data_IF_780150842363
#
_entry.id   IF_780150842363
#
_cell.length_a   1.000
_cell.length_b   1.000
_cell.length_c   1.000
_cell.angle_alpha   90.00
_cell.angle_beta   90.00
_cell.angle_gamma   90.00
#
_symmetry.space_group_name_H-M   'P 1'
#
loop_
_entity.id
_entity.type
_entity.pdbx_description
1 polymer ?
#
# COMPACT_ATOMS: atom_id res chain seq x y z
N UNK A 1 -7.76 -15.02 -9.70
CA UNK A 1 -6.80 -15.67 -8.38
C UNK A 1 -5.57 -14.63 -8.85
N UNK A 2 -5.25 -14.20 -9.84
CA UNK A 2 -3.77 -13.80 -10.73
C UNK A 2 -3.56 -12.62 -10.14
N UNK A 3 -4.81 -11.55 -10.29
CA UNK A 3 -4.46 -10.33 -10.16
C UNK A 3 -3.83 -9.58 -9.14
N UNK A 4 -4.03 -9.97 -8.12
CA UNK A 4 -3.59 -9.11 -6.90
C UNK A 4 -2.31 -9.26 -6.54
N UNK A 5 -1.51 -10.45 -6.78
CA UNK A 5 -0.28 -10.91 -6.84
C UNK A 5 0.47 -10.12 -8.12
N UNK A 6 0.46 -10.11 -9.39
CA UNK A 6 0.79 -8.91 -9.93
C UNK A 6 0.72 -7.63 -9.99
N UNK A 7 -0.06 -7.15 -9.20
CA UNK A 7 -0.41 -5.56 -8.29
C UNK A 7 1.27 -5.89 -7.47
N UNK A 8 1.06 -6.50 -6.71
CA UNK A 8 2.17 -6.55 -5.38
C UNK A 8 3.55 -6.32 -5.89
N UNK A 9 3.82 -7.18 -7.33
CA UNK A 9 5.22 -7.36 -7.88
C UNK A 9 5.13 -6.28 -8.16
N UNK A 10 4.52 -5.26 -9.27
CA UNK A 10 4.65 -4.26 -9.67
C UNK A 10 4.84 -3.11 -9.07
N UNK A 11 4.67 -3.57 -7.86
CA UNK A 11 4.03 -2.15 -6.66
C UNK A 11 6.02 -1.60 -6.44
N UNK A 12 7.00 -2.13 -6.44
CA UNK A 12 8.55 -1.55 -6.43
C UNK A 12 9.15 -0.67 -7.62
N UNK A 13 8.30 -1.37 -8.76
CA UNK A 13 8.56 -0.97 -10.15
C UNK A 13 7.66 0.14 -10.34
N UNK A 14 6.43 0.04 -9.95
CA UNK A 14 5.76 1.42 -9.80
C UNK A 14 6.01 2.44 -8.81
N UNK A 15 6.46 2.15 -8.13
CA UNK A 15 6.62 3.72 -6.71
C UNK A 15 8.12 3.74 -7.42
N UNK A 16 9.07 3.07 -7.35
CA UNK A 16 10.47 3.83 -8.65
C UNK A 16 10.04 4.77 -9.56
N UNK A 17 8.80 4.44 -10.56
CA UNK A 17 8.76 5.25 -12.13
C UNK A 17 7.97 6.17 -11.07
N UNK A 18 6.90 6.34 -9.82
CA UNK A 18 6.35 7.64 -9.68
C UNK A 18 7.57 8.48 -9.00
N UNK A 19 8.52 7.90 -8.00
CA UNK A 19 9.65 8.81 -7.96
C UNK A 19 10.62 9.47 -9.01
N UNK A 20 10.59 8.67 -9.71
CA UNK A 20 11.39 9.53 -11.18
C UNK A 20 10.44 10.55 -11.71
N UNK A 21 9.02 9.97 -11.79
CA UNK A 21 7.77 11.03 -12.40
C UNK A 21 7.90 12.59 -11.43
N UNK A 22 7.77 12.30 -10.14
CA UNK A 22 8.10 13.36 -9.15
C UNK A 22 9.76 14.44 -9.34
N UNK A 23 10.66 13.58 -9.38
CA UNK A 23 11.83 14.53 -9.66
C UNK A 23 12.35 14.94 -10.82
N UNK A 24 11.37 14.47 -12.10
CA UNK A 24 11.02 15.12 -13.10
C UNK A 24 10.30 16.38 -13.28
N UNK A 25 9.25 16.39 -12.64
CA UNK A 25 7.95 17.38 -12.15
C UNK A 25 9.03 18.90 -11.37
N UNK A 26 9.96 18.65 -10.56
CA UNK A 26 10.77 19.44 -10.13
C UNK A 26 11.89 19.87 -10.83
N UNK A 27 11.96 19.51 -12.13
CA UNK A 27 12.68 20.64 -13.10
C UNK A 27 12.53 21.81 -13.33
N UNK A 28 13.17 22.73 -13.36
CA UNK A 28 13.23 24.51 -13.56
C UNK A 28 12.32 24.16 -14.81
N UNK A 29 13.05 23.78 -15.84
CA UNK A 29 12.85 24.14 -17.40
C UNK A 29 11.47 23.53 -18.15
N UNK A 30 10.63 22.76 -17.17
CA UNK A 30 9.16 22.19 -17.89
C UNK A 30 8.38 23.63 -18.37
N UNK A 31 7.67 23.15 -19.30
CA UNK A 31 6.84 23.67 -20.31
C UNK A 31 5.54 23.55 -19.29
N UNK A 32 4.77 24.44 -19.65
CA UNK A 32 3.31 23.92 -18.75
C UNK A 32 2.64 22.28 -19.18
N UNK A 33 2.80 21.77 -20.99
CA UNK A 33 2.34 20.91 -21.24
C UNK A 33 2.94 19.85 -20.69
N UNK A 34 4.23 20.05 -20.68
CA UNK A 34 4.78 18.69 -20.20
C UNK A 34 4.65 18.59 -18.51
N UNK A 35 4.87 19.81 -18.08
CA UNK A 35 4.56 19.56 -16.60
C UNK A 35 2.98 18.67 -16.41
N UNK A 36 1.68 18.77 -17.40
CA UNK A 36 0.44 18.25 -17.22
C UNK A 36 0.66 17.06 -17.51
N UNK A 37 1.33 16.36 -18.86
CA UNK A 37 1.78 15.27 -19.00
C UNK A 37 2.58 14.65 -18.00
N UNK A 38 3.09 14.84 -17.34
CA UNK A 38 4.36 13.95 -16.22
C UNK A 38 3.53 14.00 -15.26
N UNK A 39 2.40 14.78 -14.78
CA UNK A 39 1.44 14.71 -13.45
C UNK A 39 0.35 13.92 -13.97
N UNK A 40 -0.74 13.73 -15.06
CA UNK A 40 -1.28 12.56 -15.67
C UNK A 40 -0.70 11.41 -15.24
N UNK A 41 0.99 11.24 -15.82
CA UNK A 41 1.36 9.93 -16.01
C UNK A 41 1.63 9.43 -13.89
N UNK A 42 1.79 10.82 -13.12
CA UNK A 42 2.44 10.42 -11.78
C UNK A 42 0.77 9.98 -11.35
N UNK A 43 -0.24 10.38 -11.58
CA UNK A 43 -1.19 10.05 -11.15
C UNK A 43 -1.79 8.90 -11.59
N UNK A 44 -1.42 8.22 -12.82
CA UNK A 44 -1.64 6.93 -13.12
C UNK A 44 -1.23 5.97 -12.41
N UNK A 45 0.43 6.15 -12.05
CA UNK A 45 1.09 5.29 -11.38
C UNK A 45 1.00 5.41 -10.22
N UNK A 46 0.61 6.44 -9.03
CA UNK A 46 0.22 6.80 -8.14
C UNK A 46 -1.14 5.70 -7.55
N UNK A 47 -1.97 5.45 -8.29
CA UNK A 47 -3.39 4.86 -8.33
C UNK A 47 -2.91 3.52 -8.25
N UNK A 48 -1.92 3.00 -9.20
CA UNK A 48 -1.79 1.47 -9.17
C UNK A 48 -1.21 1.17 -8.02
N UNK A 49 -0.27 2.36 -7.19
CA UNK A 49 0.36 2.12 -5.94
C UNK A 49 -0.51 1.65 -5.21
N UNK A 50 -1.14 2.15 -4.91
CA UNK A 50 -2.48 2.35 -4.00
C UNK A 50 -3.16 1.37 -4.35
N UNK A 51 -3.72 0.70 -5.07
CA UNK A 51 -4.27 -0.46 -5.40
C UNK A 51 -3.73 -1.72 -5.17
N UNK A 52 -2.63 -1.64 -4.83
CA UNK A 52 -1.18 -2.60 -4.59
C UNK A 52 -1.28 -2.70 -3.02
N UNK A 53 -1.33 -1.71 -2.40
CA UNK A 53 -1.20 -1.83 -0.73
C UNK A 53 -2.77 -2.17 -0.68
N UNK A 54 -4.29 -1.37 -1.13
CA UNK A 54 -5.03 -1.83 -0.70
C UNK A 54 -5.54 -3.23 -0.54
N UNK A 55 -4.80 -4.03 -2.41
CA UNK A 55 -4.78 -5.52 -2.18
C UNK A 55 -4.18 -6.33 -0.78
N UNK A 56 -2.91 -5.78 -0.36
CA UNK A 56 -1.91 -6.18 0.57
C UNK A 56 -2.73 -5.96 1.87
N UNK A 57 -3.31 -5.22 2.26
CA UNK A 57 -4.20 -5.00 3.16
C UNK A 57 -5.37 -5.75 3.58
N UNK A 58 -5.88 -5.82 2.70
CA UNK A 58 -7.58 -6.81 2.70
C UNK A 58 -6.42 -8.46 3.03
N UNK A 59 -5.19 -8.72 1.79
CA UNK A 59 -4.91 -9.96 2.28
C UNK A 59 -4.03 -10.35 3.57
N UNK A 60 -3.86 -9.28 3.94
CA UNK A 60 -2.92 -9.29 5.39
C UNK A 60 -4.64 -8.92 6.62
N UNK A 61 -5.71 -8.72 6.70
CA UNK A 61 -6.55 -8.58 7.16
C UNK A 61 -7.24 -10.41 7.28
N UNK A 62 -7.34 -10.45 5.77
CA UNK A 62 -7.72 -12.04 6.24
C UNK A 62 -6.97 -12.93 6.83
N UNK A 63 -5.74 -12.93 6.83
CA UNK A 63 -4.97 -13.63 7.33
C UNK A 63 -5.19 -13.54 8.73
N UNK A 64 -4.75 -12.51 9.42
CA UNK A 64 -5.10 -12.15 10.79
C UNK A 64 -6.32 -12.71 11.29
N UNK A 65 -7.17 -12.14 10.50
CA UNK A 65 -8.81 -13.08 11.44
C UNK A 65 -8.96 -14.66 10.71
N UNK A 66 -7.61 -15.31 10.05
CA UNK A 66 -8.12 -16.76 10.01
C UNK A 66 -7.33 -17.36 10.80
N UNK A 67 -6.65 -16.51 11.91
CA UNK A 67 -5.41 -16.81 12.90
C UNK A 67 -6.61 -16.65 14.08
N UNK A 68 -7.32 -17.94 14.97
CA UNK A 68 -7.70 -18.10 16.01
C UNK A 68 -6.90 -17.15 16.94
N UNK A 69 -7.65 -15.91 17.81
CA UNK A 69 -7.19 -15.17 19.00
C UNK A 69 -6.62 -16.26 19.77
N UNK A 70 -5.26 -16.34 20.04
CA UNK A 70 -4.50 -17.02 21.07
C UNK A 70 -4.37 -15.70 21.63
N UNK A 71 -5.01 -14.83 22.02
CA UNK A 71 -5.23 -14.05 23.05
C UNK A 71 -5.03 -14.32 24.09
N UNK A 72 -4.25 -15.35 24.82
CA UNK A 72 -4.20 -15.65 26.41
C UNK A 72 -5.17 -14.74 27.25
N UNK A 73 -6.50 -15.87 27.54
CA UNK A 73 -7.47 -15.81 28.54
C UNK A 73 -6.06 -15.45 29.62
N UNK A 74 -5.77 -14.33 30.25
CA UNK A 74 -5.47 -14.28 31.35
C UNK A 74 -6.76 -14.51 32.09
N UNK A 75 -6.22 -15.39 33.00
CA UNK A 75 -7.86 -16.26 33.72
C UNK A 75 -7.16 -14.97 35.11
N UNK A 76 -7.85 -14.07 35.54
CA UNK A 76 -7.54 -13.71 36.85
C UNK A 76 -9.26 -14.51 37.49
N UNK A 77 -8.27 -15.68 37.58
CA UNK A 77 -9.02 -16.50 38.78
C UNK A 77 -8.62 -15.76 40.15
N UNK A 78 -9.97 -15.60 40.45
CA UNK A 78 -10.28 -15.32 42.07
C UNK A 78 -9.29 -15.88 42.94
N UNK A 79 -8.92 -14.25 43.34
CA UNK A 79 -8.09 -14.44 44.72
C UNK A 79 -7.91 -13.39 45.27
N UNK A 80 -8.49 -12.44 46.57
CA UNK A 80 -9.19 -13.30 47.99
C UNK A 80 -10.46 -12.80 48.76
N UNK A 81 -10.89 -13.25 49.02
CA UNK A 81 -12.19 -13.47 49.94
C UNK A 81 -11.53 -12.88 51.24
N UNK A 82 -11.45 -11.14 51.62
CA UNK A 82 -11.35 -10.87 53.29
C UNK A 82 -12.35 -9.69 53.02
#
# INVERSE_FOLDING_TARGET
MAKGSEQLKNFEANFSKLETLVNELEATDLTLKESLDIYEKAMKVSNACVQALDYAQQRATELANTRPVLTERVRESDDESV
#
